data_IF_417455740768
#
_entry.id   IF_417455740768
#
_cell.length_a   1.000
_cell.length_b   1.000
_cell.length_c   1.000
_cell.angle_alpha   90.00
_cell.angle_beta   90.00
_cell.angle_gamma   90.00
#
_symmetry.space_group_name_H-M   'P 1'
#
loop_
_entity.id
_entity.type
_entity.pdbx_description
1 polymer ?
#
# COMPACT_ATOMS: atom_id res chain seq x y z
N UNK A 1 2.41 -0.89 15.07
CA UNK A 1 3.61 -2.27 14.71
C UNK A 1 3.78 -2.45 13.30
N UNK A 2 2.07 -2.86 12.70
CA UNK A 2 2.67 -3.47 11.58
C UNK A 2 3.74 -3.02 10.42
N UNK A 3 3.92 -1.92 10.22
CA UNK A 3 4.87 -0.84 9.36
C UNK A 3 5.91 -1.41 9.35
N UNK A 4 6.12 -1.35 10.68
CA UNK A 4 7.66 -1.86 11.12
C UNK A 4 8.25 -3.00 11.39
N UNK A 5 7.27 -4.24 11.37
CA UNK A 5 7.31 -5.90 10.82
C UNK A 5 7.35 -5.63 9.42
N UNK A 6 6.86 -5.19 9.14
CA UNK A 6 6.33 -5.12 7.36
C UNK A 6 7.98 -4.69 6.90
N UNK A 7 8.76 -3.22 7.52
CA UNK A 7 9.63 -3.23 6.93
C UNK A 7 11.11 -3.92 7.30
N UNK A 8 10.87 -5.12 8.38
CA UNK A 8 11.98 -5.46 9.27
C UNK A 8 11.41 -7.57 7.89
N UNK A 9 10.54 -7.58 6.94
CA UNK A 9 10.08 -8.49 6.48
C UNK A 9 9.45 -9.45 7.46
N UNK A 10 9.15 -9.38 8.54
CA UNK A 10 8.53 -9.94 9.84
C UNK A 10 7.00 -10.21 9.47
N UNK A 11 6.91 -10.84 8.53
CA UNK A 11 5.11 -10.80 7.94
C UNK A 11 3.96 -11.43 8.42
N UNK A 12 4.21 -12.39 9.07
CA UNK A 12 3.70 -13.21 10.00
C UNK A 12 3.45 -12.01 10.67
N UNK A 13 4.18 -11.44 11.78
CA UNK A 13 3.99 -10.82 12.88
C UNK A 13 3.16 -9.68 12.52
N UNK A 14 3.31 -9.03 11.27
CA UNK A 14 2.64 -7.63 10.64
C UNK A 14 1.21 -8.21 9.90
N UNK A 15 0.64 -9.32 9.54
CA UNK A 15 -0.85 -9.94 9.74
C UNK A 15 -0.99 -9.63 10.62
N UNK A 16 -0.33 -10.66 12.01
CA UNK A 16 -1.37 -10.38 12.95
C UNK A 16 -1.85 -8.84 13.70
N UNK A 17 -0.80 -8.42 13.64
CA UNK A 17 -0.81 -6.69 14.11
C UNK A 17 -2.11 -6.21 13.29
N UNK A 18 -1.73 -6.34 12.29
CA UNK A 18 -2.98 -5.50 10.97
C UNK A 18 -3.78 -5.68 11.03
N UNK A 19 -4.26 -7.08 11.50
CA UNK A 19 -5.55 -7.94 12.02
C UNK A 19 -6.57 -7.09 12.79
N UNK A 20 -5.42 -7.30 14.03
CA UNK A 20 -6.01 -6.84 15.52
C UNK A 20 -6.54 -5.08 15.15
N UNK A 21 -5.28 -4.59 14.85
CA UNK A 21 -5.95 -2.97 13.99
C UNK A 21 -7.05 -2.99 13.40
N UNK A 22 -7.26 -3.81 12.42
CA UNK A 22 -8.69 -4.20 11.25
C UNK A 22 -9.89 -4.12 12.20
N UNK A 23 -10.03 -5.18 13.35
CA UNK A 23 -10.92 -5.58 14.40
C UNK A 23 -11.36 -4.21 15.17
N UNK A 24 -9.91 -2.91 15.72
CA UNK A 24 -10.52 -1.95 16.47
C UNK A 24 -11.24 -1.08 15.54
N UNK A 25 -11.00 -0.60 14.53
CA UNK A 25 -11.12 0.10 13.44
C UNK A 25 -12.30 0.20 13.18
N UNK A 26 -12.79 1.31 12.56
CA UNK A 26 -14.24 1.13 12.13
C UNK A 26 -14.15 1.67 10.52
N UNK A 27 -14.33 2.79 9.86
CA UNK A 27 -14.36 2.66 8.24
C UNK A 27 -12.88 3.09 8.05
N UNK A 28 -11.73 2.57 8.86
CA UNK A 28 -10.43 2.68 8.39
C UNK A 28 -9.83 1.81 7.27
N UNK A 29 -9.29 1.93 6.20
CA UNK A 29 -8.69 0.96 4.67
C UNK A 29 -7.33 0.60 5.27
N UNK A 30 -6.35 1.37 6.28
CA UNK A 30 -5.13 1.32 6.85
C UNK A 30 -4.74 0.18 6.71
N UNK A 31 -5.64 -0.40 7.85
CA UNK A 31 -5.02 -1.78 8.60
C UNK A 31 -5.22 -2.75 7.48
N UNK A 32 -6.42 -2.77 6.82
CA UNK A 32 -6.75 -3.51 5.50
C UNK A 32 -5.73 -4.04 4.54
N UNK A 33 -5.03 -2.64 4.25
CA UNK A 33 -3.77 -2.58 3.08
C UNK A 33 -2.39 -3.50 3.91
N UNK A 34 -2.39 -2.67 5.21
CA UNK A 34 -0.83 -3.62 5.50
C UNK A 34 -1.08 -4.96 5.89
N UNK A 35 -2.86 -5.66 6.31
CA UNK A 35 -2.57 -6.82 6.51
C UNK A 35 -2.32 -7.53 4.80
N UNK A 36 -3.11 -6.99 3.80
CA UNK A 36 -2.69 -7.33 2.47
C UNK A 36 -1.55 -7.23 1.77
N UNK A 37 -1.07 -6.39 2.40
CA UNK A 37 0.21 -6.71 1.80
C UNK A 37 1.39 -7.67 2.58
N UNK A 38 1.22 -7.07 3.63
CA UNK A 38 2.24 -8.59 4.63
C UNK A 38 1.60 -9.69 3.69
N UNK A 39 0.04 -10.35 3.78
CA UNK A 39 -0.14 -11.67 3.14
C UNK A 39 0.70 -11.89 1.66
N UNK A 40 0.75 -11.25 0.75
CA UNK A 40 1.10 -10.96 -0.41
C UNK A 40 2.89 -11.33 -0.25
N UNK A 41 3.32 -10.38 0.57
CA UNK A 41 4.75 -10.52 0.80
C UNK A 41 5.07 -11.81 1.48
N UNK A 42 4.14 -13.07 1.67
CA UNK A 42 4.22 -13.82 3.02
C UNK A 42 3.77 -15.29 1.94
N UNK A 43 3.71 -15.10 0.61
CA UNK A 43 3.01 -15.63 0.07
C UNK A 43 1.37 -16.21 -0.22
N UNK A 44 0.88 -15.49 0.74
CA UNK A 44 -0.67 -15.60 0.77
C UNK A 44 -1.28 -14.56 -0.10
N UNK A 45 -0.89 -14.94 -1.73
CA UNK A 45 -1.74 -14.06 -2.54
C UNK A 45 -3.06 -14.34 -2.63
N UNK A 46 -3.71 -15.41 -2.66
CA UNK A 46 -4.89 -15.00 -3.16
C UNK A 46 -5.66 -14.28 -2.19
N UNK A 47 -5.39 -14.79 -0.38
CA UNK A 47 -6.02 -13.46 0.74
C UNK A 47 -5.73 -12.25 0.50
N UNK A 48 -4.46 -11.79 0.07
CA UNK A 48 -4.27 -10.40 -0.58
C UNK A 48 -5.47 -9.60 -1.48
N UNK A 49 -5.25 -10.91 -3.04
CA UNK A 49 -6.26 -10.69 -3.77
C UNK A 49 -7.77 -10.33 -3.58
N UNK A 50 -8.22 -11.37 -2.75
CA UNK A 50 -9.19 -10.93 -2.13
C UNK A 50 -9.85 -9.54 -1.47
N UNK A 51 -8.78 -9.29 -0.91
CA UNK A 51 -8.96 -8.31 0.19
C UNK A 51 -8.97 -6.44 -0.93
N UNK A 52 -7.62 -6.99 -1.65
CA UNK A 52 -7.83 -5.97 -2.83
C UNK A 52 -9.31 -5.79 -3.46
N UNK A 53 -9.65 -7.08 -4.14
CA UNK A 53 -11.11 -6.80 -4.41
C UNK A 53 -12.09 -5.98 -3.84
N UNK A 54 -12.11 -5.97 -2.55
CA UNK A 54 -13.02 -5.62 -2.08
C UNK A 54 -12.38 -4.33 -1.31
N UNK A 55 -11.91 -3.70 -1.43
CA UNK A 55 -10.92 -2.23 -1.39
C UNK A 55 -11.26 -1.48 -2.59
N UNK A 56 -11.17 -2.27 -3.71
CA UNK A 56 -11.34 -1.63 -5.82
C UNK A 56 -12.97 -1.38 -5.14
N UNK A 57 -13.82 -2.26 -5.06
CA UNK A 57 -14.97 -2.54 -4.88
C UNK A 57 -15.75 -1.06 -3.93
N UNK A 58 -15.46 -1.00 -2.34
CA UNK A 58 -15.32 -0.15 -1.57
C UNK A 58 -15.03 1.18 -2.34
N UNK A 59 -13.70 1.18 -2.75
CA UNK A 59 -13.53 2.99 -3.82
C UNK A 59 -14.59 3.34 -5.01
N UNK A 60 -15.24 2.48 -5.03
CA UNK A 60 -16.55 3.17 -6.25
C UNK A 60 -17.64 3.51 -5.14
N UNK A 61 -17.88 3.34 -4.10
CA UNK A 61 -18.64 3.79 -2.86
C UNK A 61 -18.59 5.25 -2.41
N UNK A 62 -17.00 4.81 -1.91
CA UNK A 62 -16.34 6.27 -1.27
C UNK A 62 -15.19 6.23 -0.93
N UNK A 63 -14.30 7.47 -0.63
CA UNK A 63 -13.14 7.41 -1.04
C UNK A 63 -12.36 6.33 -0.08
N UNK A 64 -11.36 5.81 -0.66
CA UNK A 64 -10.39 5.08 -0.44
C UNK A 64 -8.95 5.42 -1.19
N UNK A 65 -7.60 5.45 0.36
CA UNK A 65 -6.96 5.94 -0.17
C UNK A 65 -5.79 5.53 -1.52
N UNK A 66 -5.57 5.88 -2.32
CA UNK A 66 -5.14 5.39 -3.37
C UNK A 66 -3.58 4.46 -3.50
N UNK A 67 -2.64 5.39 -2.20
CA UNK A 67 -1.81 4.87 -1.65
C UNK A 67 -2.04 3.67 -0.74
N UNK A 68 -3.07 3.48 -0.24
CA UNK A 68 -3.71 2.30 0.48
C UNK A 68 -3.46 1.13 -0.76
N UNK A 69 -4.35 1.10 -1.68
CA UNK A 69 -4.47 0.12 -2.85
C UNK A 69 -2.87 -0.16 -3.44
N UNK A 70 -2.12 1.20 -3.97
CA UNK A 70 -1.16 0.82 -4.12
C UNK A 70 0.44 0.18 -3.30
N UNK A 71 -0.09 0.43 -2.17
CA UNK A 71 0.29 -0.53 -0.91
C UNK A 71 0.38 -1.91 -1.56
N UNK A 72 -0.80 -2.93 -2.15
CA UNK A 72 -1.60 -3.91 -1.81
C UNK A 72 -1.07 -4.61 -3.19
N UNK A 73 -1.22 -3.97 -3.96
CA UNK A 73 -0.55 -4.24 -5.66
C UNK A 73 1.22 -4.59 -5.31
N UNK A 74 1.78 -2.99 -4.78
CA UNK A 74 3.23 -3.50 -4.46
C UNK A 74 3.81 -4.89 -3.64
N UNK A 75 2.67 -4.95 -2.51
CA UNK A 75 2.59 -6.38 -2.09
C UNK A 75 3.12 -7.53 -2.79
N UNK A 76 1.82 -7.72 -4.13
CA UNK A 76 1.95 -8.43 -5.22
C UNK A 76 2.73 -8.86 -6.34
N UNK A 77 3.27 -7.79 -6.22
CA UNK A 77 4.72 -7.68 -7.19
C UNK A 77 4.32 -6.92 -8.63
N UNK A 78 2.76 -6.74 -8.76
CA UNK A 78 2.03 -5.49 -9.15
C UNK A 78 2.76 -4.33 -9.67
N UNK A 79 3.30 -4.32 -10.07
CA UNK A 79 4.51 -3.21 -10.68
C UNK A 79 3.78 -1.42 -11.22
N UNK A 80 3.27 -1.89 -12.39
CA UNK A 80 2.41 -1.18 -13.16
C UNK A 80 1.13 -0.34 -12.66
N UNK A 81 0.21 -1.25 -12.05
CA UNK A 81 -0.81 -1.14 -10.64
C UNK A 81 -0.29 0.09 -9.79
N UNK A 82 0.81 -0.84 -9.44
CA UNK A 82 1.05 0.48 -8.14
C UNK A 82 1.47 1.50 -8.49
N UNK A 83 2.72 1.65 -9.67
CA UNK A 83 2.57 2.93 -9.64
C UNK A 83 1.43 4.15 -10.32
N UNK A 84 0.27 3.20 -11.23
CA UNK A 84 -0.85 3.87 -11.39
C UNK A 84 -1.34 4.29 -10.56
N UNK A 85 -1.92 3.72 -9.35
CA UNK A 85 -2.39 4.18 -8.40
C UNK A 85 -1.85 5.09 -7.39
N UNK A 86 -0.15 5.11 -7.29
CA UNK A 86 0.61 6.23 -6.73
C UNK A 86 0.31 7.51 -7.17
N UNK A 87 0.59 7.65 -8.48
CA UNK A 87 0.18 8.49 -9.58
C UNK A 87 -1.29 9.14 -9.37
N UNK A 88 -2.17 7.99 -9.30
CA UNK A 88 -3.71 8.83 -9.28
C UNK A 88 -3.67 9.35 -7.48
N UNK A 89 -2.79 8.97 -6.09
CA UNK A 89 -2.90 9.11 -5.37
C UNK A 89 -2.44 10.61 -5.54
N UNK A 90 -0.89 10.71 -6.40
CA UNK A 90 -0.73 12.43 -6.33
C UNK A 90 -1.54 13.56 -6.70
N UNK A 91 -2.45 12.95 -7.87
CA UNK A 91 -3.14 13.88 -9.25
C UNK A 91 -4.40 14.07 -7.56
N UNK A 92 -4.61 13.52 -6.59
CA UNK A 92 -5.72 13.53 -5.67
C UNK A 92 -4.97 14.49 -4.12
N UNK A 93 -3.83 14.65 -4.62
CA UNK A 93 -3.17 15.92 -3.14
C UNK A 93 -3.34 14.42 -2.29
N UNK A 94 -3.19 13.62 -2.23
CA UNK A 94 -2.99 12.39 -1.02
C UNK A 94 -1.80 13.12 -0.07
N UNK A 95 -2.21 13.50 1.56
CA UNK A 95 -1.46 13.57 2.16
C UNK A 95 0.05 12.54 2.55
N UNK A 96 -0.59 11.43 2.36
CA UNK A 96 0.53 10.30 2.30
C UNK A 96 1.59 10.00 1.60
N UNK A 97 1.61 10.52 0.38
CA UNK A 97 2.53 10.63 -0.45
C UNK A 97 3.70 10.93 -0.65
N UNK A 98 4.09 11.95 0.50
CA UNK A 98 4.91 12.68 1.37
C UNK A 98 6.05 11.19 2.13
N UNK A 99 5.58 10.26 1.89
CA UNK A 99 5.94 9.16 2.50
C UNK A 99 6.69 8.22 1.71
N UNK A 100 6.31 8.58 0.45
CA UNK A 100 7.18 7.66 -0.62
C UNK A 100 8.65 7.32 -0.86
N UNK A 101 9.23 8.73 -0.05
CA UNK A 101 10.77 8.80 -0.07
C UNK A 101 11.13 8.26 0.39
N UNK A 102 10.46 8.09 1.87
CA UNK A 102 11.21 7.58 3.19
C UNK A 102 10.92 6.49 3.70
N UNK A 103 10.14 5.70 3.31
CA UNK A 103 9.65 4.39 3.65
C UNK A 103 10.15 3.06 3.10
N UNK A 104 10.87 2.18 3.36
CA UNK A 104 11.22 1.34 3.45
C UNK A 104 10.74 0.06 1.50
N UNK A 105 9.52 -0.24 2.07
CA UNK A 105 8.72 -0.67 1.52
C UNK A 105 8.22 -0.41 0.16
N UNK A 106 8.61 1.06 -0.19
CA UNK A 106 8.66 1.52 -1.93
C UNK A 106 10.44 1.58 -2.54
N UNK A 107 11.03 0.51 -2.03
CA UNK A 107 12.31 0.49 -2.22
C UNK A 107 12.61 -0.08 -3.62
N UNK A 108 11.97 -1.05 -4.12
CA UNK A 108 12.08 -1.57 -5.57
C UNK A 108 10.98 -0.90 -6.54
N UNK A 109 10.56 0.15 -6.32
CA UNK A 109 10.47 1.51 -7.15
C UNK A 109 11.56 2.44 -7.14
N UNK A 110 12.62 2.57 -6.85
CA UNK A 110 12.73 3.58 -6.71
C UNK A 110 13.91 4.03 -7.76
N UNK A 111 14.11 2.66 -9.21
CA UNK A 111 14.34 2.46 -10.38
C UNK A 111 13.78 2.77 -10.96
N UNK A 112 12.72 3.17 -10.78
CA UNK A 112 11.65 2.57 -12.22
C UNK A 112 11.26 3.98 -12.68
N UNK A 113 11.46 4.79 -14.04
CA UNK A 113 11.34 6.00 -14.50
C UNK A 113 10.59 6.66 -13.99
N UNK A 114 9.44 6.09 -13.63
CA UNK A 114 7.88 6.16 -13.54
C UNK A 114 7.71 6.82 -12.27
N UNK A 115 8.45 6.20 -11.60
CA UNK A 115 8.29 6.61 -9.70
C UNK A 115 9.03 7.75 -9.43
N UNK A 116 10.37 7.93 -10.85
CA UNK A 116 11.31 9.21 -10.38
C UNK A 116 10.78 10.04 -11.13
N UNK A 117 10.10 10.10 -11.96
CA UNK A 117 9.03 11.42 -12.97
C UNK A 117 8.00 11.61 -11.71
N UNK A 118 7.12 10.96 -11.33
CA UNK A 118 6.45 11.24 -10.01
C UNK A 118 6.56 12.09 -8.60
N UNK A 119 7.85 11.30 -8.46
CA UNK A 119 9.03 11.84 -7.11
C UNK A 119 9.08 13.72 -7.60
N UNK A 120 9.43 13.49 -8.74
CA UNK A 120 10.36 14.84 -9.38
C UNK A 120 8.72 16.20 -9.41
N UNK A 121 7.14 15.62 -10.00
CA UNK A 121 6.47 16.00 -10.12
C UNK A 121 6.33 16.70 -8.18
N UNK A 122 6.20 15.93 -7.67
CA UNK A 122 5.89 15.94 -5.90
C UNK A 122 7.12 17.02 -5.03
N UNK A 123 8.21 17.48 -5.72
CA UNK A 123 9.09 17.96 -5.37
C UNK A 123 9.55 17.58 -4.00
N UNK A 124 9.95 15.87 -4.19
CA UNK A 124 10.46 15.59 -3.09
C UNK A 124 11.82 14.37 -3.85
N UNK A 125 12.87 14.73 -4.53
CA UNK A 125 13.94 14.58 -5.19
C UNK A 125 14.87 15.33 -4.67
#
# INVERSE_FOLDING_TARGET
ASSAYIDKGMFPEAVAEARKARELSGASTHPIAFESYALAKSGKQAEARAMLAELLKLSTKRFVSPYNIALIYNGLDERDETLAWLERGFEQREPKAVFLKVEPKWNNLRSEPRFIDLMKRMRLN
#
